data_IF_812541134994
#
_entry.id   IF_812541134994
#
_cell.length_a   1.000
_cell.length_b   1.000
_cell.length_c   1.000
_cell.angle_alpha   90.00
_cell.angle_beta   90.00
_cell.angle_gamma   90.00
#
_symmetry.space_group_name_H-M   'P 1'
#
loop_
_entity.id
_entity.type
_entity.pdbx_description
1 polymer ?
#
# COMPACT_ATOMS: atom_id res chain seq x y z
N UNK A 1 -5.43 -17.91 -5.27
CA UNK A 1 -5.92 -16.00 -5.85
C UNK A 1 -6.70 -15.69 -6.18
N UNK A 2 -7.20 -14.22 -4.85
CA UNK A 2 -8.50 -14.12 -5.79
C UNK A 2 -8.02 -12.54 -5.35
N UNK A 3 -8.68 -11.47 -6.19
CA UNK A 3 -8.67 -10.19 -6.07
C UNK A 3 -9.58 -9.15 -5.45
N UNK A 4 -9.40 -8.61 -4.85
CA UNK A 4 -10.90 -7.90 -3.85
C UNK A 4 -10.43 -6.17 -4.53
N UNK A 5 -11.54 -5.87 -4.62
CA UNK A 5 -10.98 -4.71 -4.89
C UNK A 5 -11.99 -4.13 -6.08
N UNK A 6 -11.75 -2.99 -6.46
CA UNK A 6 -12.01 -2.20 -7.67
C UNK A 6 -10.79 -2.55 -8.81
N UNK A 7 -11.27 -1.85 -9.78
CA UNK A 7 -10.14 -1.48 -11.16
C UNK A 7 -8.78 -0.66 -11.57
N UNK A 8 -9.00 0.23 -10.01
CA UNK A 8 -8.11 1.24 -9.59
C UNK A 8 -7.16 0.89 -8.20
N UNK A 9 -7.89 0.23 -7.14
CA UNK A 9 -7.09 -0.40 -6.64
C UNK A 9 -7.52 -2.18 -5.70
N UNK A 10 -6.94 -2.64 -5.61
CA UNK A 10 -6.98 -3.92 -5.11
C UNK A 10 -6.01 -4.44 -4.68
N UNK A 11 -6.51 -5.70 -3.55
CA UNK A 11 -5.45 -6.47 -2.96
C UNK A 11 -5.56 -8.01 -3.73
N UNK A 12 -4.26 -8.62 -4.30
CA UNK A 12 -4.51 -10.27 -4.35
C UNK A 12 -4.14 -10.74 -3.25
N UNK A 13 -4.82 -11.64 -2.93
CA UNK A 13 -4.75 -12.55 -1.52
C UNK A 13 -4.70 -13.96 -2.74
N UNK A 14 -3.92 -14.90 -1.82
CA UNK A 14 -3.55 -16.20 -2.05
C UNK A 14 -4.22 -16.87 -0.07
N UNK A 15 -5.71 -17.35 -0.70
CA UNK A 15 -6.53 -17.93 0.64
C UNK A 15 -6.11 -19.77 1.03
N UNK A 16 -5.08 -20.00 -0.24
CA UNK A 16 -4.70 -21.67 -0.10
C UNK A 16 -3.78 -21.50 1.00
N UNK A 17 -3.55 -20.56 1.28
CA UNK A 17 -2.30 -20.63 2.75
C UNK A 17 -3.29 -19.67 3.84
N UNK A 18 -3.89 -19.78 4.93
CA UNK A 18 -4.52 -18.88 6.19
C UNK A 18 -4.38 -19.85 7.25
N UNK A 19 -3.62 -18.97 7.94
CA UNK A 19 -3.16 -19.71 9.03
C UNK A 19 -2.67 -18.09 10.58
N UNK A 20 -3.85 -18.79 11.45
CA UNK A 20 -3.93 -17.50 12.67
C UNK A 20 -3.65 -16.52 12.15
N UNK A 21 -4.52 -15.48 11.14
CA UNK A 21 -4.49 -14.63 10.90
C UNK A 21 -3.50 -14.20 9.66
N UNK A 22 -2.97 -15.21 9.40
CA UNK A 22 -1.51 -14.64 8.43
C UNK A 22 -2.57 -14.89 6.99
N UNK A 23 -1.77 -14.51 5.92
CA UNK A 23 -2.45 -14.67 4.44
C UNK A 23 -1.33 -13.92 3.56
N UNK A 24 -0.63 -14.38 2.77
CA UNK A 24 -0.47 -14.02 1.55
C UNK A 24 -0.87 -13.14 0.73
N UNK A 25 -0.57 -11.39 0.76
CA UNK A 25 -0.74 -11.00 0.04
C UNK A 25 -0.47 -9.60 -0.42
N UNK A 26 -0.71 -9.08 -1.61
CA UNK A 26 0.09 -8.06 -2.69
C UNK A 26 -0.66 -6.72 -2.69
N UNK A 27 -0.52 -5.40 -2.89
CA UNK A 27 -1.36 -4.71 -3.28
C UNK A 27 -1.07 -4.23 -4.57
N UNK A 28 -2.08 -4.06 -5.30
CA UNK A 28 -2.00 -3.10 -6.72
C UNK A 28 -2.81 -1.72 -6.46
N UNK A 29 -2.04 -1.10 -6.99
CA UNK A 29 -2.47 0.59 -7.39
C UNK A 29 -2.10 0.49 -8.47
N UNK A 30 -3.42 1.24 -9.59
CA UNK A 30 -2.90 1.54 -11.03
C UNK A 30 -2.41 0.72 -11.90
N UNK A 31 -2.37 -0.63 -11.15
CA UNK A 31 -1.26 -1.33 -11.86
C UNK A 31 0.07 -1.73 -11.83
N UNK A 32 0.22 -0.66 -10.98
CA UNK A 32 1.34 -1.02 -10.21
C UNK A 32 1.37 -1.92 -8.69
N UNK A 33 2.64 -2.93 -8.52
CA UNK A 33 2.17 -4.10 -7.60
C UNK A 33 3.40 -3.61 -6.34
N UNK A 34 2.76 -4.17 -5.01
CA UNK A 34 3.87 -3.67 -3.69
C UNK A 34 3.51 -4.95 -3.21
N UNK A 35 4.46 -5.21 -3.07
CA UNK A 35 4.84 -6.84 -2.46
C UNK A 35 4.46 -7.78 -2.94
N UNK A 36 4.82 -9.11 -2.47
CA UNK A 36 4.78 -10.37 -2.83
C UNK A 36 3.63 -11.39 -2.57
N UNK A 37 3.21 -12.87 -3.00
CA UNK A 37 2.40 -13.47 -2.21
C UNK A 37 3.34 -15.02 -1.57
N UNK A 38 4.87 -14.64 -1.88
CA UNK A 38 5.71 -15.87 -1.42
C UNK A 38 6.15 -16.10 0.48
N UNK A 39 5.28 -15.05 1.20
CA UNK A 39 5.04 -14.69 2.63
C UNK A 39 3.84 -13.96 2.70
N UNK A 40 3.04 -14.86 4.06
CA UNK A 40 2.54 -14.43 4.50
C UNK A 40 2.09 -12.94 5.62
N UNK A 41 0.93 -12.22 5.14
CA UNK A 41 1.03 -10.90 6.06
C UNK A 41 0.07 -11.48 7.18
N UNK A 42 0.36 -10.22 8.62
CA UNK A 42 -0.79 -10.65 9.65
C UNK A 42 -1.71 -9.43 9.32
N UNK A 43 -2.81 -9.98 8.98
CA UNK A 43 -3.94 -9.19 8.37
C UNK A 43 -5.12 -8.24 8.91
N UNK A 44 -4.76 -7.94 11.00
CA UNK A 44 -5.09 -7.80 11.39
C UNK A 44 -3.91 -6.22 12.04
N UNK A 45 -2.84 -6.24 11.59
CA UNK A 45 -1.61 -4.85 11.50
C UNK A 45 -2.04 -4.80 10.15
N UNK A 46 -2.10 -5.50 9.45
CA UNK A 46 -2.06 -4.78 7.96
C UNK A 46 -3.06 -3.74 7.60
N UNK A 47 -4.46 -4.48 8.16
CA UNK A 47 -5.67 -3.80 7.91
C UNK A 47 -5.55 -2.50 8.92
N UNK A 48 -5.08 -2.13 10.51
CA UNK A 48 -5.07 -1.61 11.31
C UNK A 48 -4.08 -0.41 10.21
N UNK A 49 -3.05 -0.50 9.78
CA UNK A 49 -1.93 0.45 9.09
C UNK A 49 -2.99 0.61 7.78
N UNK A 50 -4.00 0.01 7.20
CA UNK A 50 -5.00 0.52 5.96
C UNK A 50 -5.38 1.60 6.56
N UNK A 51 -6.30 0.91 7.71
CA UNK A 51 -7.04 2.30 8.50
C UNK A 51 -6.64 3.41 9.06
N UNK A 52 -5.28 3.81 9.32
CA UNK A 52 -4.80 4.58 9.96
C UNK A 52 -4.66 5.25 8.54
N UNK A 53 -3.75 5.49 7.10
CA UNK A 53 -4.02 6.45 6.28
C UNK A 53 -4.98 7.25 6.12
N UNK A 54 -6.84 6.85 6.37
CA UNK A 54 -7.79 7.54 6.29
C UNK A 54 -8.15 8.44 7.19
N UNK A 55 -7.86 7.80 8.52
CA UNK A 55 -7.92 8.29 9.82
C UNK A 55 -7.17 9.34 10.98
N UNK A 56 -5.74 8.97 10.28
CA UNK A 56 -4.84 9.53 11.12
C UNK A 56 -4.41 11.08 10.21
N UNK A 57 -4.35 12.08 11.10
CA UNK A 57 -3.51 13.45 10.79
C UNK A 57 -2.08 13.44 10.14
N UNK A 58 -1.81 12.41 10.63
CA UNK A 58 -0.44 12.31 10.32
C UNK A 58 0.37 12.26 8.45
N UNK A 59 -0.76 11.34 8.12
CA UNK A 59 -1.31 11.34 6.67
C UNK A 59 -1.71 12.32 5.91
N UNK A 60 -2.60 13.23 6.44
CA UNK A 60 -3.08 14.71 5.76
C UNK A 60 -2.52 15.66 5.27
N UNK A 61 -2.73 16.28 4.47
CA UNK A 61 -2.21 17.11 4.06
C UNK A 61 -2.89 17.64 2.93
N UNK A 62 -3.76 18.86 3.14
CA UNK A 62 -4.78 19.35 2.47
C UNK A 62 -4.65 20.32 1.05
N UNK A 63 -3.14 20.10 1.34
CA UNK A 63 -2.31 21.01 0.14
C UNK A 63 -1.63 20.36 -0.83
N UNK A 64 -2.00 18.75 -0.56
CA UNK A 64 -1.45 17.69 -1.32
C UNK A 64 -1.62 17.69 -2.76
N UNK A 65 -1.11 18.24 -3.83
CA UNK A 65 -2.24 17.64 -5.07
C UNK A 65 -0.95 16.89 -5.94
N UNK A 66 -1.58 16.72 -7.39
CA UNK A 66 -0.88 15.66 -8.01
C UNK A 66 0.52 16.55 -8.82
N UNK A 67 0.47 17.94 -8.83
CA UNK A 67 1.86 18.83 -9.37
C UNK A 67 2.46 19.22 -8.36
N UNK A 68 2.44 18.41 -7.19
CA UNK A 68 3.40 19.46 -5.59
C UNK A 68 3.67 18.33 -5.00
N UNK A 69 2.96 16.92 -5.06
CA UNK A 69 3.25 15.49 -4.39
C UNK A 69 5.05 15.44 -4.15
N UNK A 70 5.76 15.48 -4.99
CA UNK A 70 7.05 14.90 -5.22
C UNK A 70 7.54 15.92 -3.87
N UNK A 71 7.36 17.61 -4.54
CA UNK A 71 8.41 18.46 -3.05
C UNK A 71 7.27 18.17 -2.11
N UNK A 72 6.14 17.54 -1.94
CA UNK A 72 5.88 17.30 -0.07
C UNK A 72 6.96 15.90 0.30
N UNK A 73 6.98 14.71 -0.66
CA UNK A 73 7.50 13.88 -0.46
C UNK A 73 9.25 13.42 -0.68
N UNK A 74 9.83 14.88 -1.07
CA UNK A 74 11.66 14.47 -1.07
C UNK A 74 11.93 16.03 -0.50
N UNK A 75 13.14 16.05 0.01
CA UNK A 75 13.81 16.85 0.28
C UNK A 75 14.43 17.76 -0.79
N UNK A 76 15.07 18.78 -0.10
CA UNK A 76 15.64 19.76 -1.44
C UNK A 76 17.36 18.91 -1.62
N UNK A 77 17.83 17.76 -1.20
CA UNK A 77 18.60 16.32 -1.60
C UNK A 77 18.12 15.53 -2.31
N UNK A 78 17.03 15.96 -2.67
CA UNK A 78 16.09 14.04 -3.32
C UNK A 78 15.78 13.21 -2.60
N UNK A 79 15.76 13.33 -1.23
CA UNK A 79 15.97 12.11 -0.30
C UNK A 79 13.97 11.78 0.41
N UNK A 80 13.89 11.03 0.32
CA UNK A 80 12.73 11.00 1.20
C UNK A 80 12.39 11.34 2.25
N UNK A 81 11.34 12.44 2.88
CA UNK A 81 11.05 12.63 4.03
C UNK A 81 11.21 11.73 4.99
N UNK A 82 11.13 11.41 6.39
CA UNK A 82 10.68 10.34 6.94
C UNK A 82 9.20 10.57 7.58
N UNK A 83 8.13 11.98 7.40
CA UNK A 83 7.01 11.85 7.34
C UNK A 83 6.25 11.17 6.51
N UNK A 84 5.02 10.75 6.78
CA UNK A 84 4.26 10.07 5.86
C UNK A 84 4.48 9.05 6.12
N UNK A 85 5.30 7.90 6.20
CA UNK A 85 6.07 6.58 6.14
C UNK A 85 4.91 5.88 6.70
N UNK A 86 4.57 4.98 5.79
CA UNK A 86 3.84 3.95 6.01
C UNK A 86 4.45 2.49 6.29
N UNK A 87 4.22 1.61 7.70
CA UNK A 87 4.54 0.76 8.06
C UNK A 87 3.82 -0.68 8.07
N UNK A 88 4.02 -1.40 6.91
CA UNK A 88 3.58 -2.15 6.35
C UNK A 88 4.73 -3.26 6.41
N UNK A 89 4.49 -3.97 7.25
CA UNK A 89 5.85 -5.49 7.50
C UNK A 89 5.71 -6.37 6.32
N UNK A 90 6.92 -7.16 6.61
CA UNK A 90 6.55 -9.28 6.00
C UNK A 90 7.20 -8.46 4.08
N UNK A 91 6.11 -8.83 3.62
CA UNK A 91 6.34 -8.47 1.82
C UNK A 91 6.21 -7.39 1.58
N UNK A 92 6.58 -6.23 2.29
CA UNK A 92 6.85 -5.39 1.66
C UNK A 92 7.66 -4.47 2.25
N UNK A 93 8.51 -5.01 3.23
CA UNK A 93 10.07 -4.37 3.78
C UNK A 93 10.71 -4.29 2.60
N UNK A 94 10.76 -4.74 1.16
CA UNK A 94 11.73 -4.18 0.73
C UNK A 94 11.71 -3.01 -0.16
N UNK A 95 10.07 -2.56 0.30
CA UNK A 95 10.04 -0.91 -0.80
C UNK A 95 10.28 -0.06 0.58
N UNK A 96 10.74 0.94 -0.10
CA UNK A 96 10.64 2.74 0.38
C UNK A 96 9.60 2.89 0.24
N UNK A 97 8.32 3.63 1.01
CA UNK A 97 6.95 3.49 0.89
C UNK A 97 6.77 4.97 1.79
N UNK A 98 5.87 6.13 1.09
CA UNK A 98 4.96 6.74 1.34
C UNK A 98 3.77 6.85 0.85
N UNK A 99 2.87 7.53 1.87
CA UNK A 99 1.53 8.05 2.09
C UNK A 99 1.25 9.51 2.11
N UNK A 100 0.72 10.30 1.27
CA UNK A 100 -0.34 11.49 1.65
C UNK A 100 -1.69 11.38 1.22
N UNK A 101 -2.34 11.63 2.04
CA UNK A 101 -4.27 11.95 1.82
C UNK A 101 -4.06 13.78 1.56
N UNK A 102 -5.16 14.01 0.73
CA UNK A 102 -5.98 15.03 0.91
C UNK A 102 -7.31 14.45 0.90
N UNK A 103 -8.57 15.37 1.39
CA UNK A 103 -9.30 15.03 1.41
C UNK A 103 -10.56 14.54 0.47
N UNK A 104 -9.98 14.45 -0.59
CA UNK A 104 -10.57 13.50 -1.92
C UNK A 104 -9.63 12.23 -2.20
N UNK A 105 -8.10 12.46 -2.35
CA UNK A 105 -7.24 12.09 -3.06
C UNK A 105 -6.23 11.29 -2.10
N UNK A 106 -5.58 9.94 -2.56
CA UNK A 106 -4.83 9.74 -1.70
C UNK A 106 -3.26 9.18 -2.56
N UNK A 107 -2.51 9.96 -1.91
CA UNK A 107 -0.97 10.07 -2.94
C UNK A 107 -0.03 8.97 -1.98
N UNK A 108 0.05 7.56 -3.21
CA UNK A 108 1.01 7.01 -2.91
C UNK A 108 2.39 6.84 -3.68
N UNK A 109 3.65 6.76 -2.84
CA UNK A 109 4.63 6.36 -2.93
C UNK A 109 5.20 5.27 -2.62
N UNK A 110 6.21 4.63 -3.74
CA UNK A 110 6.97 3.65 -3.38
C UNK A 110 8.43 3.23 -4.28
N UNK A 111 9.30 2.14 -4.07
CA UNK A 111 11.01 2.57 -4.95
C UNK A 111 10.96 1.08 -3.78
N UNK A 112 11.00 0.07 -4.62
CA UNK A 112 11.80 -1.38 -4.25
C UNK A 112 13.52 -1.25 -4.54
N UNK A 113 13.48 -1.46 -3.75
CA UNK A 113 15.40 -1.36 -2.52
C UNK A 113 15.75 -2.33 -3.92
N UNK A 114 17.00 -2.21 -4.50
CA UNK A 114 18.03 -2.83 -5.10
C UNK A 114 18.55 -4.20 -4.38
N UNK A 115 18.49 -4.21 -3.10
CA UNK A 115 18.71 -5.52 -2.35
C UNK A 115 17.79 -6.17 -1.68
N UNK A 116 16.49 -6.21 -2.62
CA UNK A 116 15.36 -6.76 -2.20
C UNK A 116 15.59 -8.37 -1.72
N UNK A 117 14.69 -8.32 -0.54
CA UNK A 117 14.74 -10.17 0.01
C UNK A 117 14.01 -10.92 -0.92
N UNK A 118 13.09 -10.84 -1.81
CA UNK A 118 11.59 -11.56 -2.65
C UNK A 118 12.37 -11.33 -3.82
N UNK A 119 11.34 -11.97 -4.91
CA UNK A 119 11.76 -11.53 -6.20
C UNK A 119 10.88 -10.90 -6.59
N UNK A 120 10.56 -10.08 -7.76
CA UNK A 120 9.92 -8.97 -8.53
C UNK A 120 9.49 -8.85 -9.62
N UNK A 121 8.89 -9.77 -10.19
CA UNK A 121 8.48 -10.17 -11.52
C UNK A 121 7.53 -8.78 -12.62
N UNK A 122 7.12 -7.95 -11.87
CA UNK A 122 5.94 -7.02 -12.01
C UNK A 122 6.83 -5.20 -11.62
N UNK A 123 7.69 -5.42 -10.91
CA UNK A 123 8.45 -3.71 -10.39
C UNK A 123 9.88 -3.81 -10.36
N UNK A 124 10.36 -2.62 -11.56
CA UNK A 124 11.62 -2.53 -11.09
C UNK A 124 12.22 -2.13 -10.31
N UNK A 125 13.55 -2.63 -10.03
CA UNK A 125 14.59 -2.05 -8.53
C UNK A 125 14.90 -0.94 -8.64
N UNK A 126 15.09 0.33 -8.29
CA UNK A 126 14.63 2.03 -7.94
C UNK A 126 14.35 2.62 -9.38
N UNK A 127 13.07 2.23 -9.11
CA UNK A 127 11.99 2.91 -9.69
C UNK A 127 11.04 3.35 -9.16
N UNK A 128 10.71 4.87 -9.32
CA UNK A 128 10.02 5.69 -8.38
C UNK A 128 8.69 5.64 -8.92
N UNK A 129 7.73 5.01 -7.83
CA UNK A 129 6.21 4.66 -8.17
C UNK A 129 5.39 5.90 -7.77
N UNK A 130 4.70 6.79 -8.20
CA UNK A 130 4.24 7.53 -7.80
C UNK A 130 2.67 7.65 -8.37
N UNK A 131 2.14 7.16 -7.54
CA UNK A 131 0.26 6.86 -8.22
C UNK A 131 -0.78 7.82 -7.05
N UNK A 132 -2.11 8.29 -7.84
CA UNK A 132 -3.10 8.99 -7.20
C UNK A 132 -3.96 8.62 -7.38
N UNK A 133 -5.01 8.19 -6.02
CA UNK A 133 -5.84 7.64 -6.63
C UNK A 133 -7.19 8.00 -5.05
N UNK A 134 -8.37 8.25 -5.89
CA UNK A 134 -9.77 8.62 -5.24
C UNK A 134 -9.52 8.16 -3.58
N UNK A 135 -9.73 8.84 -2.54
CA UNK A 135 -10.22 8.36 -1.24
C UNK A 135 -11.46 7.16 -1.13
N UNK A 136 -12.41 7.97 -2.01
CA UNK A 136 -13.02 6.90 -2.07
C UNK A 136 -13.27 5.33 -3.00
N UNK A 137 -12.31 5.57 -3.90
CA UNK A 137 -11.80 3.94 -4.39
C UNK A 137 -10.95 3.22 -3.50
N UNK A 138 -9.92 4.35 -2.32
CA UNK A 138 -8.81 3.45 -1.59
C UNK A 138 -10.18 2.67 -0.34
N UNK A 139 -11.42 3.61 -0.16
CA UNK A 139 -12.33 2.97 1.24
C UNK A 139 -13.03 1.86 0.96
N UNK A 140 -13.80 2.31 -0.23
CA UNK A 140 -14.48 1.29 -0.96
C UNK A 140 -13.74 -0.47 -0.96
N UNK A 141 -12.71 -0.09 -1.56
CA UNK A 141 -11.38 -1.49 -1.64
C UNK A 141 -11.05 -2.01 -0.21
N UNK A 142 -10.60 -1.44 0.67
CA UNK A 142 -10.69 -1.57 1.56
C UNK A 142 -11.73 -2.29 2.44
N UNK A 143 -12.87 -1.75 2.51
CA UNK A 143 -14.27 -2.45 2.81
C UNK A 143 -14.34 -3.77 2.28
N UNK A 144 -14.15 -4.11 1.02
CA UNK A 144 -13.95 -5.35 0.69
C UNK A 144 -13.17 -6.30 1.50
N UNK A 145 -11.83 -5.64 1.48
CA UNK A 145 -11.05 -6.50 2.31
C UNK A 145 -11.57 -6.98 3.29
N UNK A 146 -12.16 -6.07 4.09
CA UNK A 146 -12.87 -6.80 5.59
C UNK A 146 -13.80 -7.50 5.44
N UNK A 147 -14.80 -7.34 4.26
CA UNK A 147 -15.36 -7.91 4.08
C UNK A 147 -15.12 -9.79 3.68
N UNK A 148 -14.43 -9.53 2.90
CA UNK A 148 -13.82 -10.81 2.40
C UNK A 148 -12.81 -11.62 3.53
N UNK A 149 -12.24 -11.05 4.32
CA UNK A 149 -11.17 -11.46 5.44
C UNK A 149 -12.13 -11.46 6.32
N UNK A 150 -13.29 -11.49 7.04
CA UNK A 150 -14.35 -12.05 7.98
C UNK A 150 -15.01 -13.12 7.23
N UNK A 151 -15.46 -13.45 6.52
CA UNK A 151 -15.29 -14.34 5.35
C UNK A 151 -15.10 -15.81 5.76
N UNK A 152 -13.52 -16.09 5.62
CA UNK A 152 -12.95 -16.43 5.91
C UNK A 152 -12.21 -17.53 7.52
N UNK A 153 -13.11 -16.66 8.29
CA UNK A 153 -13.14 -16.88 9.79
C UNK A 153 -11.53 -17.31 10.29
N UNK A 154 -10.85 -16.44 9.52
CA UNK A 154 -9.38 -16.05 10.14
C UNK A 154 -9.12 -14.24 10.94
#
# INVERSE_FOLDING_TARGET
MKKIGNGVIFFEVDDSYSFDGLLPLRINIKGHYLGTLESPTYLTSFMGEMESIVQDNCYLNENARIDNIESILFNEYGELVDMYRITIEETFDDFSKRVVRNNESIFFYFKLFSNAFFEYSEVKENEDILECISKKDYVDALALLKEYTASLNI
#
